data_IF_107950682081
#
_entry.id   IF_107950682081
#
_cell.length_a   1.000
_cell.length_b   1.000
_cell.length_c   1.000
_cell.angle_alpha   90.00
_cell.angle_beta   90.00
_cell.angle_gamma   90.00
#
_symmetry.space_group_name_H-M   'P 1'
#
loop_
_entity.id
_entity.type
_entity.pdbx_description
1 polymer ?
#
# COMPACT_ATOMS: atom_id res chain seq x y z
N UNK A 1 -20.26 -37.56 32.82
CA UNK A 1 -19.27 -37.99 32.34
C UNK A 1 -19.12 -38.52 31.00
N UNK A 2 -18.13 -38.55 30.30
CA UNK A 2 -16.88 -37.31 30.22
C UNK A 2 -17.32 -36.40 29.18
N UNK A 3 -16.44 -35.63 29.91
CA UNK A 3 -16.18 -34.48 29.31
C UNK A 3 -14.53 -34.98 28.17
N UNK A 4 -14.57 -34.57 26.37
CA UNK A 4 -13.99 -34.44 25.59
C UNK A 4 -13.86 -33.03 24.93
N UNK A 5 -13.17 -32.49 25.65
CA UNK A 5 -12.64 -31.26 24.81
C UNK A 5 -11.57 -31.29 23.89
N UNK A 6 -12.28 -31.04 22.83
CA UNK A 6 -12.04 -30.70 21.12
C UNK A 6 -11.46 -29.13 21.34
N UNK A 7 -10.36 -28.92 22.03
CA UNK A 7 -9.50 -27.63 21.80
C UNK A 7 -10.28 -26.44 20.47
N UNK A 8 -10.73 -25.23 21.11
CA UNK A 8 -10.85 -24.46 19.94
C UNK A 8 -9.37 -23.81 19.79
N UNK A 9 -9.24 -23.83 18.95
CA UNK A 9 -7.73 -23.29 18.70
C UNK A 9 -8.49 -21.85 18.31
N UNK A 10 -8.60 -21.15 19.26
CA UNK A 10 -8.56 -19.51 18.71
C UNK A 10 -7.29 -19.16 18.77
N UNK A 11 -6.72 -19.25 17.27
CA UNK A 11 -5.71 -18.82 17.16
C UNK A 11 -6.01 -17.36 17.36
N UNK A 12 -5.88 -16.52 18.21
CA UNK A 12 -5.86 -14.99 18.24
C UNK A 12 -4.54 -14.77 17.82
N UNK A 13 -4.77 -14.16 16.54
CA UNK A 13 -3.65 -13.83 15.57
C UNK A 13 -3.95 -12.29 16.15
N UNK A 14 -3.21 -12.08 17.13
CA UNK A 14 -2.87 -10.53 17.52
C UNK A 14 -2.18 -9.86 16.18
N UNK A 15 -3.24 -8.93 15.61
CA UNK A 15 -3.04 -8.18 14.88
C UNK A 15 -2.38 -6.80 15.30
N UNK A 16 -1.07 -7.43 15.06
CA UNK A 16 0.58 -6.13 15.45
C UNK A 16 -0.46 -5.35 14.59
N UNK A 17 -1.15 -3.67 14.41
CA UNK A 17 -1.27 -3.02 14.27
C UNK A 17 -0.19 -2.31 13.80
N UNK A 18 0.49 -2.59 12.80
CA UNK A 18 2.11 -1.98 12.84
C UNK A 18 1.59 -0.63 12.12
N UNK A 19 1.47 0.05 13.00
CA UNK A 19 1.37 1.96 12.52
C UNK A 19 2.93 2.18 12.39
N UNK A 20 3.13 3.46 11.39
CA UNK A 20 3.79 4.29 11.24
C UNK A 20 4.64 4.93 12.20
N UNK A 21 5.79 5.45 11.97
CA UNK A 21 6.20 6.70 13.18
C UNK A 21 5.54 7.20 12.42
N UNK A 22 5.65 8.18 13.60
CA UNK A 22 5.61 9.97 13.33
C UNK A 22 6.71 10.49 12.01
N UNK A 23 7.68 10.24 11.97
CA UNK A 23 8.61 10.63 11.02
C UNK A 23 8.19 9.99 9.40
N UNK A 24 7.58 9.07 9.78
CA UNK A 24 7.51 7.93 8.32
C UNK A 24 5.95 8.61 8.38
N UNK A 25 4.68 9.12 8.70
CA UNK A 25 3.56 9.98 8.71
C UNK A 25 3.80 11.42 8.08
N UNK A 26 5.02 11.51 8.79
CA UNK A 26 5.05 13.18 8.56
C UNK A 26 5.67 13.31 6.58
N UNK A 27 6.72 12.47 6.64
CA UNK A 27 6.84 12.18 4.88
C UNK A 27 6.24 11.91 4.10
N UNK A 28 5.09 11.11 4.93
CA UNK A 28 4.03 10.84 3.66
C UNK A 28 3.22 11.15 3.42
N UNK A 29 2.70 12.01 4.33
CA UNK A 29 1.96 13.49 4.42
C UNK A 29 2.79 14.59 3.23
N UNK A 30 3.82 14.51 3.45
CA UNK A 30 4.60 15.44 2.37
C UNK A 30 4.56 15.51 1.22
N UNK A 31 4.90 13.68 0.85
CA UNK A 31 4.91 13.51 -0.82
C UNK A 31 2.86 14.03 -1.15
N UNK A 32 2.01 13.48 -0.46
CA UNK A 32 0.86 14.01 -0.20
C UNK A 32 0.43 15.20 -1.10
N UNK A 33 0.66 15.77 0.25
CA UNK A 33 0.44 17.14 -0.01
C UNK A 33 1.23 18.08 -1.53
N UNK A 34 2.51 17.52 -1.72
CA UNK A 34 3.27 18.13 -2.97
C UNK A 34 2.77 16.90 -3.88
N UNK A 35 2.31 16.15 -3.95
CA UNK A 35 1.36 15.93 -5.17
C UNK A 35 0.25 16.14 -5.52
N UNK A 36 -0.91 16.94 -4.51
CA UNK A 36 -1.92 17.22 -4.55
C UNK A 36 -1.27 18.70 -5.22
N UNK A 37 -0.46 19.24 -4.92
CA UNK A 37 -0.17 20.69 -5.69
C UNK A 37 -0.04 20.41 -6.90
N UNK A 38 0.58 19.44 -7.26
CA UNK A 38 0.84 19.01 -8.56
C UNK A 38 -0.54 18.61 -10.11
N UNK A 39 -1.52 18.21 -9.02
CA UNK A 39 -2.38 17.04 -9.34
C UNK A 39 -3.59 17.18 -8.17
N UNK A 40 -4.22 18.30 -8.70
CA UNK A 40 -5.26 18.56 -7.10
C UNK A 40 -6.88 17.30 -7.61
N UNK A 41 -6.80 16.24 -7.03
CA UNK A 41 -7.49 15.83 -7.05
C UNK A 41 -8.53 15.58 -6.19
N UNK A 42 -10.28 15.30 -6.63
CA UNK A 42 -11.32 15.54 -5.54
C UNK A 42 -10.90 15.22 -4.27
N UNK A 43 -11.37 15.69 -3.54
CA UNK A 43 -11.14 15.17 -2.00
C UNK A 43 -12.45 13.94 -2.00
N UNK A 44 -13.64 13.73 -2.35
CA UNK A 44 -14.21 12.20 -2.32
C UNK A 44 -14.00 11.43 -3.43
N UNK A 45 -12.67 11.24 -4.28
CA UNK A 45 -12.57 10.74 -4.79
C UNK A 45 -11.29 10.41 -4.12
N UNK A 46 -10.47 11.10 -3.34
CA UNK A 46 -9.18 10.91 -2.24
C UNK A 46 -9.54 9.59 -1.32
N UNK A 47 -10.77 10.39 -0.81
CA UNK A 47 -11.77 9.62 0.43
C UNK A 47 -12.49 7.75 0.10
N UNK A 48 -12.37 7.98 -1.40
CA UNK A 48 -12.69 6.59 -1.55
C UNK A 48 -11.25 5.97 -1.56
N UNK A 49 -10.70 6.39 -2.53
CA UNK A 49 -9.19 5.79 -2.82
C UNK A 49 -8.35 5.41 -1.53
N UNK A 50 -8.95 5.97 -0.40
CA UNK A 50 -7.75 5.60 0.86
C UNK A 50 -8.92 4.36 1.70
N UNK A 51 -10.03 4.07 0.85
CA UNK A 51 -10.85 3.03 1.14
C UNK A 51 -10.54 1.49 0.32
N UNK A 52 -9.52 1.99 -0.48
CA UNK A 52 -9.36 0.79 -1.63
C UNK A 52 -10.35 0.97 -3.26
N UNK A 53 -11.15 2.11 -2.92
CA UNK A 53 -11.91 2.45 -3.87
C UNK A 53 -11.60 2.88 -5.08
N UNK A 54 -10.25 3.06 -6.04
CA UNK A 54 -9.48 3.85 -7.25
C UNK A 54 -10.75 3.90 -8.21
N UNK A 55 -11.40 5.08 -8.49
CA UNK A 55 -12.14 5.58 -9.20
C UNK A 55 -11.19 5.55 -11.16
N UNK A 56 -12.08 5.51 -11.29
CA UNK A 56 -11.09 5.57 -12.78
C UNK A 56 -11.58 7.12 -13.36
N UNK A 57 -10.48 7.80 -13.05
CA UNK A 57 -9.94 9.00 -12.70
C UNK A 57 -8.56 9.53 -12.98
N UNK A 58 -8.37 10.22 -14.43
CA UNK A 58 -7.37 10.65 -14.99
C UNK A 58 -6.42 11.18 -13.62
N UNK A 59 -6.94 12.32 -12.99
CA UNK A 59 -6.23 13.22 -11.89
C UNK A 59 -5.81 12.37 -10.62
N UNK A 60 -6.82 11.50 -10.30
CA UNK A 60 -6.54 10.64 -9.38
C UNK A 60 -5.53 9.28 -9.55
N UNK A 61 -5.43 8.60 -10.72
CA UNK A 61 -4.04 7.87 -11.12
C UNK A 61 -2.63 8.44 -11.52
N UNK A 62 -2.68 10.29 -12.07
CA UNK A 62 -1.78 10.68 -11.54
C UNK A 62 -1.39 11.42 -10.33
N UNK A 63 -2.42 11.64 -9.32
CA UNK A 63 -2.34 11.58 -7.95
C UNK A 63 -1.43 10.47 -7.33
N UNK A 64 -2.01 9.45 -7.60
CA UNK A 64 -1.39 7.96 -6.84
C UNK A 64 -0.27 7.74 -7.20
N UNK A 65 0.29 8.01 -8.51
CA UNK A 65 1.02 7.77 -9.41
C UNK A 65 2.09 8.10 -8.66
N UNK A 66 1.63 9.99 -8.56
CA UNK A 66 3.19 10.57 -8.01
C UNK A 66 3.61 10.02 -6.55
N UNK A 67 2.66 9.92 -5.59
CA UNK A 67 2.65 9.43 -4.41
C UNK A 67 4.00 7.89 -4.32
N UNK A 68 3.51 6.91 -4.95
CA UNK A 68 4.47 5.65 -4.95
C UNK A 68 5.23 6.36 -5.79
N UNK A 69 5.57 7.11 -6.66
CA UNK A 69 6.98 7.65 -7.40
C UNK A 69 7.84 8.22 -6.66
N UNK A 70 7.33 9.30 -5.34
CA UNK A 70 7.99 9.69 -4.35
C UNK A 70 8.37 9.17 -3.09
N UNK A 71 7.66 8.28 -2.93
CA UNK A 71 8.12 6.87 -2.05
C UNK A 71 8.93 6.36 -2.61
N UNK A 72 9.32 6.25 -3.23
CA UNK A 72 10.79 5.46 -4.22
C UNK A 72 9.64 3.85 -4.66
N UNK A 73 8.67 3.52 -4.65
CA UNK A 73 8.24 2.26 -5.42
C UNK A 73 8.57 2.23 -6.89
N UNK A 74 8.42 3.22 -7.34
CA UNK A 74 8.47 3.36 -8.94
C UNK A 74 9.14 4.08 -9.38
N UNK A 75 10.19 3.96 -10.15
CA UNK A 75 11.13 4.91 -10.44
C UNK A 75 10.63 5.73 -11.74
N UNK A 76 10.73 6.69 -12.47
CA UNK A 76 10.50 7.57 -13.07
C UNK A 76 9.96 6.17 -14.75
N UNK A 77 11.39 5.90 -14.68
CA UNK A 77 10.93 4.92 -15.94
C UNK A 77 9.86 3.64 -16.25
N UNK A 78 9.15 3.64 -15.05
CA UNK A 78 8.16 2.40 -14.25
C UNK A 78 8.87 1.20 -14.05
N UNK A 79 10.15 1.26 -13.61
CA UNK A 79 10.32 0.52 -12.65
C UNK A 79 10.20 -0.31 -11.42
N UNK A 80 9.48 -0.71 -11.34
CA UNK A 80 9.18 -1.20 -9.63
C UNK A 80 10.54 -1.78 -8.69
N UNK A 81 10.67 -0.85 -7.78
CA UNK A 81 11.67 -0.92 -6.66
C UNK A 81 11.27 -1.84 -5.50
N UNK A 82 11.29 -3.34 -5.81
CA UNK A 82 10.97 -4.42 -4.94
C UNK A 82 11.76 -4.37 -3.64
N UNK A 83 12.95 -3.88 -3.45
CA UNK A 83 13.66 -3.99 -2.02
C UNK A 83 13.12 -2.47 -1.35
N UNK A 84 12.80 -1.51 -2.17
CA UNK A 84 12.20 -0.28 -1.50
C UNK A 84 10.84 -0.45 -0.76
N UNK A 85 10.25 -1.60 -1.70
CA UNK A 85 9.03 -1.98 -0.94
C UNK A 85 8.97 -3.09 0.22
N UNK A 86 9.78 -3.92 -0.39
CA UNK A 86 10.00 -4.87 0.67
C UNK A 86 10.36 -4.00 2.34
N UNK A 87 11.41 -3.66 2.37
CA UNK A 87 11.73 -2.39 3.50
C UNK A 87 10.73 -1.53 4.05
N UNK A 88 10.02 -0.65 3.30
CA UNK A 88 8.75 -0.05 3.71
C UNK A 88 7.78 -1.05 4.12
N UNK A 89 7.41 -2.13 3.73
CA UNK A 89 6.22 -3.15 4.08
C UNK A 89 6.54 -4.01 5.20
N UNK A 90 8.14 -3.95 5.52
CA UNK A 90 8.15 -4.84 6.75
C UNK A 90 8.24 -3.68 7.75
N UNK A 91 8.21 -2.35 7.93
CA UNK A 91 7.58 -1.50 8.89
C UNK A 91 6.14 -1.20 9.32
N UNK A 92 5.48 -1.94 8.44
CA UNK A 92 4.02 -1.97 8.65
C UNK A 92 3.09 -3.35 8.86
N UNK A 93 4.33 -4.53 8.17
CA UNK A 93 4.06 -5.89 8.35
C UNK A 93 4.92 -6.21 8.69
N UNK A 94 5.37 -7.78 9.56
CA UNK A 94 6.51 -8.87 9.77
C UNK A 94 6.94 -8.77 8.84
N UNK A 95 8.48 -8.94 8.69
CA UNK A 95 9.33 -8.85 7.74
C UNK A 95 9.01 -10.51 6.74
N UNK A 96 8.81 -11.46 7.00
CA UNK A 96 8.52 -12.32 6.36
C UNK A 96 7.19 -12.37 5.54
N UNK A 97 5.84 -11.69 6.01
CA UNK A 97 5.21 -11.31 4.91
C UNK A 97 5.48 -10.25 4.51
N UNK A 98 6.05 -8.82 3.97
CA UNK A 98 7.24 -8.31 3.38
C UNK A 98 7.52 -8.89 2.35
N UNK A 99 8.48 -9.62 1.76
CA UNK A 99 9.01 -10.26 0.53
C UNK A 99 7.62 -10.99 0.52
N UNK A 100 6.90 -11.92 0.91
CA UNK A 100 5.72 -12.15 0.16
C UNK A 100 4.65 -11.26 -0.29
N UNK A 101 4.22 -10.33 0.14
CA UNK A 101 3.51 -9.37 -0.33
C UNK A 101 4.24 -8.78 -1.84
N UNK A 102 5.85 -8.21 -1.41
CA UNK A 102 6.54 -7.78 -2.53
C UNK A 102 6.47 -8.98 -3.74
N UNK A 103 6.50 -9.91 -3.85
CA UNK A 103 6.67 -11.38 -4.88
C UNK A 103 5.17 -11.65 -5.50
N UNK A 104 4.13 -10.95 -4.91
CA UNK A 104 2.81 -10.98 -4.75
C UNK A 104 2.01 -9.75 -5.67
N UNK A 105 2.35 -8.68 -5.31
CA UNK A 105 2.24 -7.24 -5.63
C UNK A 105 2.93 -6.99 -7.03
N UNK A 106 3.95 -7.40 -7.37
CA UNK A 106 4.78 -7.09 -8.81
C UNK A 106 5.08 -8.26 -9.24
N UNK A 107 4.12 -9.07 -9.55
CA UNK A 107 3.86 -10.18 -10.16
C UNK A 107 3.64 -10.19 -11.47
N UNK A 108 2.71 -8.65 -11.84
CA UNK A 108 2.18 -8.99 -13.24
C UNK A 108 3.39 -7.77 -14.16
N UNK A 109 3.03 -8.42 -15.49
CA UNK A 109 4.63 -7.74 -16.36
C UNK A 109 3.45 -6.99 -17.66
N UNK A 110 4.57 -6.25 -18.09
CA UNK A 110 4.01 -5.53 -19.29
C UNK A 110 2.76 -4.08 -18.67
N UNK A 111 3.02 -3.52 -17.51
CA UNK A 111 2.11 -2.93 -17.08
C UNK A 111 2.95 -1.53 -17.54
N UNK A 112 2.17 -0.37 -18.07
CA UNK A 112 2.64 1.31 -17.71
C UNK A 112 3.17 1.80 -16.40
N UNK A 113 3.43 2.47 -16.38
CA UNK A 113 4.08 3.32 -14.55
C UNK A 113 3.11 3.42 -13.88
N UNK A 114 1.85 3.86 -14.54
CA UNK A 114 0.99 4.50 -13.88
C UNK A 114 -0.16 2.84 -13.63
N UNK A 115 -0.51 2.11 -14.49
CA UNK A 115 -0.84 0.76 -14.15
C UNK A 115 -0.17 0.31 -13.15
N UNK A 116 0.84 0.14 -13.39
CA UNK A 116 2.30 -0.64 -11.54
C UNK A 116 2.04 0.22 -10.57
N UNK A 117 1.82 1.33 -10.59
CA UNK A 117 1.49 2.02 -9.09
C UNK A 117 0.45 1.45 -8.99
N UNK A 118 -0.99 2.22 -9.55
CA UNK A 118 -2.11 1.12 -9.37
C UNK A 118 -2.33 -0.59 -8.87
N UNK A 119 -1.61 -1.30 -9.47
CA UNK A 119 -1.65 -2.53 -9.36
C UNK A 119 -1.08 -2.40 -7.47
N UNK A 120 0.21 -2.38 -7.54
CA UNK A 120 1.08 -2.56 -6.37
C UNK A 120 -0.29 -1.85 -5.29
N UNK A 121 -0.88 -0.49 -5.27
CA UNK A 121 -1.46 -0.10 -4.54
C UNK A 121 -2.40 -0.72 -4.22
N UNK A 122 -2.99 -1.40 -5.33
CA UNK A 122 -4.62 -1.50 -4.77
C UNK A 122 -4.36 -3.32 -4.10
N UNK A 123 -3.01 -4.26 -4.42
CA UNK A 123 -2.73 -5.56 -4.07
C UNK A 123 -2.26 -5.19 -2.93
N UNK A 124 -1.44 -4.26 -2.00
CA UNK A 124 -0.58 -4.03 -0.79
C UNK A 124 -1.95 -3.44 -0.40
N UNK A 125 -2.57 -2.51 -0.41
CA UNK A 125 -4.27 -2.28 0.24
C UNK A 125 -4.94 -3.55 0.57
N UNK A 126 -4.96 -4.00 0.08
CA UNK A 126 -5.99 -5.45 -0.07
C UNK A 126 -5.76 -6.70 0.71
N UNK A 127 -4.24 -6.34 1.14
CA UNK A 127 -3.89 -8.08 1.98
C UNK A 127 -3.40 -7.08 3.18
N UNK A 128 -2.76 -5.39 3.45
CA UNK A 128 -1.92 -5.20 4.28
C UNK A 128 -3.58 -4.28 4.99
N UNK A 129 -4.06 -3.54 4.35
CA UNK A 129 -5.55 -2.67 4.03
C UNK A 129 -4.61 -1.15 4.82
N UNK A 130 -3.44 -1.41 4.09
CA UNK A 130 -2.33 -0.13 4.89
C UNK A 130 -2.88 1.12 3.20
N UNK A 131 -3.24 2.33 3.63
CA UNK A 131 -3.43 2.89 2.60
C UNK A 131 -2.43 4.42 2.84
N UNK A 132 -1.58 4.47 1.57
CA UNK A 132 -0.73 5.20 0.77
C UNK A 132 -0.95 7.03 0.72
N UNK A 133 -2.56 6.87 0.65
CA UNK A 133 -3.30 8.03 0.27
C UNK A 133 -3.93 8.22 1.58
#
# INVERSE_FOLDING_TARGET
>A
MKVLYSVVILAVIATVQATLTDEQKAKLKQHQDECLKSFPADKLLLEKARKGDLADNKTLKDYLYCVIEKSGFITPDGKIQTAVLETKLASVTAAENAKKLVAKCTSQKNLDKKESAEAIYKCVYNETKFSLI
#
